data_IF_104278115178
#
_entry.id   IF_104278115178
#
_cell.length_a   1.000
_cell.length_b   1.000
_cell.length_c   1.000
_cell.angle_alpha   90.00
_cell.angle_beta   90.00
_cell.angle_gamma   90.00
#
_symmetry.space_group_name_H-M   'P 1'
#
loop_
_entity.id
_entity.type
_entity.pdbx_description
1 polymer ?
#
# COMPACT_ATOMS: atom_id res chain seq x y z
N UNK A 1 1.22 -20.96 -9.11
CA UNK A 1 2.12 -20.98 -7.87
C UNK A 1 2.95 -19.93 -7.55
N UNK A 2 4.14 -20.51 -8.73
CA UNK A 2 5.62 -19.64 -8.43
C UNK A 2 5.19 -18.02 -9.24
N UNK A 3 4.09 -17.93 -10.20
CA UNK A 3 4.34 -16.79 -10.76
C UNK A 3 3.19 -15.60 -9.94
N UNK A 4 2.94 -16.15 -9.04
CA UNK A 4 1.64 -15.21 -7.64
C UNK A 4 2.68 -15.06 -6.72
N UNK A 5 3.79 -15.85 -6.60
CA UNK A 5 4.85 -15.56 -5.34
C UNK A 5 5.31 -14.89 -5.96
N UNK A 6 6.43 -14.75 -7.28
CA UNK A 6 7.27 -13.53 -7.86
C UNK A 6 6.26 -12.33 -7.51
N UNK A 7 4.64 -12.41 -8.28
CA UNK A 7 3.77 -10.92 -8.04
C UNK A 7 3.59 -10.51 -6.95
N UNK A 8 3.65 -11.60 -6.16
CA UNK A 8 3.66 -10.89 -4.20
C UNK A 8 5.06 -10.13 -3.61
N UNK A 9 5.90 -10.94 -4.15
CA UNK A 9 7.22 -10.35 -3.61
C UNK A 9 7.39 -9.09 -4.43
N UNK A 10 7.36 -9.03 -5.94
CA UNK A 10 7.44 -7.79 -6.94
C UNK A 10 6.71 -6.55 -6.03
N UNK A 11 5.60 -6.75 -5.70
CA UNK A 11 4.26 -5.56 -4.92
C UNK A 11 4.91 -5.40 -3.53
N UNK A 12 5.80 -6.79 -2.80
CA UNK A 12 6.25 -5.96 -1.30
C UNK A 12 7.45 -5.31 -1.47
N UNK A 13 8.54 -5.64 -2.53
CA UNK A 13 9.65 -5.00 -2.89
C UNK A 13 9.48 -3.89 -3.06
N UNK A 14 8.63 -3.23 -4.39
CA UNK A 14 8.06 -1.89 -4.54
C UNK A 14 7.85 -1.11 -3.71
N UNK A 15 7.27 -1.39 -2.48
CA UNK A 15 7.19 -0.49 -1.34
C UNK A 15 8.42 -0.14 -0.63
N UNK A 16 9.00 -0.44 -0.68
CA UNK A 16 10.79 -0.24 -0.67
C UNK A 16 11.02 1.61 -0.98
N UNK A 17 10.42 2.10 -2.24
CA UNK A 17 10.41 3.35 -2.69
C UNK A 17 9.84 3.97 -1.83
N UNK A 18 8.76 3.47 -1.19
CA UNK A 18 7.67 4.63 -0.41
C UNK A 18 8.51 4.70 1.40
N UNK A 19 8.96 5.91 1.52
CA UNK A 19 9.60 5.88 2.95
C UNK A 19 8.18 5.16 4.15
N UNK A 20 6.87 6.29 3.48
CA UNK A 20 5.57 6.02 4.26
C UNK A 20 5.66 4.85 4.72
N UNK A 21 5.80 3.25 3.88
CA UNK A 21 5.30 2.41 3.95
C UNK A 21 6.71 1.29 4.03
N UNK A 22 7.23 1.87 4.56
CA UNK A 22 8.55 0.80 5.08
C UNK A 22 8.06 -0.39 5.93
N UNK A 23 7.10 0.10 6.99
CA UNK A 23 6.87 -0.44 8.07
C UNK A 23 5.62 -1.57 8.07
N UNK A 24 4.87 -1.01 6.86
CA UNK A 24 4.11 -2.12 6.00
C UNK A 24 4.73 -3.52 5.52
N UNK A 25 5.74 -3.27 4.77
CA UNK A 25 6.78 -3.92 3.74
C UNK A 25 7.18 -5.00 4.60
N UNK A 26 7.96 -4.51 5.99
CA UNK A 26 8.51 -5.34 6.85
C UNK A 26 7.40 -6.34 7.45
N UNK A 27 6.46 -5.72 7.75
CA UNK A 27 5.03 -7.03 8.00
C UNK A 27 4.97 -8.23 6.59
N UNK A 28 5.10 -7.22 5.62
CA UNK A 28 4.89 -8.03 4.72
C UNK A 28 5.54 -9.42 4.29
N UNK A 29 6.89 -8.82 4.59
CA UNK A 29 7.99 -9.48 4.50
C UNK A 29 8.02 -11.01 5.56
N UNK A 30 7.45 -10.23 6.86
CA UNK A 30 7.15 -11.26 8.06
C UNK A 30 6.24 -12.23 7.40
N UNK A 31 5.28 -12.39 6.83
CA UNK A 31 3.96 -13.13 6.33
C UNK A 31 4.37 -14.20 4.80
N UNK A 32 5.51 -13.27 4.52
CA UNK A 32 6.06 -14.04 3.53
C UNK A 32 6.06 -15.89 3.21
N UNK A 33 6.34 -16.79 4.30
CA UNK A 33 6.36 -18.25 4.46
C UNK A 33 4.86 -18.18 4.42
N UNK A 34 4.10 -17.43 5.22
CA UNK A 34 2.66 -17.55 5.48
C UNK A 34 1.64 -18.00 4.22
N UNK A 35 2.30 -16.41 3.20
CA UNK A 35 1.63 -16.39 2.27
C UNK A 35 1.73 -17.53 1.43
N UNK A 36 3.27 -17.84 0.49
CA UNK A 36 3.71 -19.43 0.13
C UNK A 36 3.26 -20.34 0.68
N UNK A 37 2.76 -20.79 1.52
CA UNK A 37 2.02 -21.41 2.33
C UNK A 37 -0.03 -21.82 2.12
N UNK A 38 -0.68 -20.65 0.98
CA UNK A 38 -1.96 -20.14 0.98
C UNK A 38 -2.27 -21.27 0.05
N UNK A 39 -3.79 -21.36 -0.13
CA UNK A 39 -4.25 -21.79 -1.44
C UNK A 39 -4.50 -21.06 -2.44
N UNK A 40 -4.31 -21.38 -3.83
CA UNK A 40 -4.10 -20.40 -4.98
C UNK A 40 -5.36 -19.28 -4.94
N UNK A 41 -6.38 -19.52 -4.77
CA UNK A 41 -7.45 -18.55 -4.12
C UNK A 41 -7.21 -17.42 -3.39
N UNK A 42 -6.37 -17.73 -1.99
CA UNK A 42 -6.48 -17.05 -1.36
C UNK A 42 -5.13 -16.06 -1.68
N UNK A 43 -4.41 -16.46 -2.16
CA UNK A 43 -2.96 -15.92 -2.70
C UNK A 43 -3.49 -14.72 -3.63
N UNK A 44 -4.71 -14.98 -4.29
CA UNK A 44 -5.15 -13.84 -5.51
C UNK A 44 -5.87 -13.01 -4.78
N UNK A 45 -6.57 -13.22 -3.17
CA UNK A 45 -7.56 -12.62 -2.33
C UNK A 45 -6.54 -11.70 -1.81
N UNK A 46 -4.82 -12.05 -1.30
CA UNK A 46 -3.59 -11.66 -0.42
C UNK A 46 -3.26 -10.40 -1.54
N UNK A 47 -3.22 -10.84 -3.02
CA UNK A 47 -2.30 -10.14 -3.64
C UNK A 47 -3.35 -8.68 -3.74
N UNK A 48 -4.61 -8.85 -4.08
CA UNK A 48 -5.92 -7.89 -4.23
C UNK A 48 -5.71 -7.08 -3.13
N UNK A 49 -5.75 -7.43 -1.61
CA UNK A 49 -5.49 -6.64 -0.71
C UNK A 49 -4.47 -5.81 -1.09
N UNK A 50 -3.42 -6.49 -0.80
CA UNK A 50 -1.70 -5.57 -0.50
C UNK A 50 -1.98 -4.98 -1.97
N UNK A 51 -2.24 -4.39 -3.29
CA UNK A 51 -2.09 -3.40 -3.98
C UNK A 51 -3.36 -2.25 -3.39
N UNK A 52 -3.87 -2.38 -2.57
CA UNK A 52 -4.66 -0.83 -2.66
C UNK A 52 -4.21 -0.51 -1.37
N UNK A 53 -2.59 -0.78 -0.80
CA UNK A 53 -1.60 -0.15 -0.18
C UNK A 53 -0.94 1.13 -1.06
N UNK A 54 -0.85 0.25 -2.37
CA UNK A 54 -0.69 1.53 -3.17
C UNK A 54 -1.20 2.30 -4.40
N UNK A 55 -2.41 2.46 -3.71
CA UNK A 55 -3.84 3.09 -3.67
C UNK A 55 -3.63 4.95 -3.34
N UNK A 56 -4.10 5.33 -4.13
CA UNK A 56 -4.38 7.18 -3.57
C UNK A 56 -5.44 7.39 -2.71
N UNK A 57 -5.41 6.51 -1.97
CA UNK A 57 -6.97 6.72 -1.01
C UNK A 57 -6.65 6.16 0.39
N UNK A 58 -8.18 6.34 1.11
CA UNK A 58 -7.90 5.91 2.84
C UNK A 58 -7.90 4.64 2.62
N UNK A 59 -8.47 3.21 1.68
CA UNK A 59 -8.10 2.53 1.96
C UNK A 59 -7.30 1.68 2.74
N UNK A 60 -7.00 0.83 3.81
CA UNK A 60 -6.13 -0.02 3.79
C UNK A 60 -6.49 -1.70 3.63
N UNK A 61 -5.45 -2.26 3.68
CA UNK A 61 -5.42 -3.35 3.16
C UNK A 61 -5.79 -4.60 4.63
N UNK A 62 -6.34 -5.55 4.08
CA UNK A 62 -6.85 -6.44 5.41
C UNK A 62 -6.56 -7.53 4.57
N UNK A 63 -5.27 -8.38 5.73
CA UNK A 63 -5.56 -9.50 5.72
C UNK A 63 -5.31 -10.70 6.70
N UNK A 64 -6.37 -10.45 7.27
CA UNK A 64 -6.70 -10.91 9.13
C UNK A 64 -7.24 -12.10 8.66
N UNK A 65 -8.43 -12.67 7.73
CA UNK A 65 -8.98 -13.49 7.12
C UNK A 65 -7.58 -14.79 6.84
N UNK A 66 -6.70 -14.56 6.57
CA UNK A 66 -4.98 -14.96 5.51
C UNK A 66 -4.42 -15.06 7.10
N UNK A 67 -4.68 -14.97 8.45
CA UNK A 67 -3.36 -14.97 9.43
C UNK A 67 -2.59 -13.66 9.42
N UNK A 68 -2.89 -13.05 8.47
CA UNK A 68 -1.75 -11.64 8.55
C UNK A 68 -2.56 -10.34 9.60
N UNK A 69 -2.19 -8.64 9.32
CA UNK A 69 -2.68 -7.88 9.85
C UNK A 69 -4.01 -7.36 9.34
N UNK A 70 -4.80 -6.64 10.04
CA UNK A 70 -6.15 -6.43 9.95
C UNK A 70 -6.24 -4.88 9.17
N UNK A 71 -5.36 -3.92 9.41
CA UNK A 71 -4.93 -3.03 9.33
C UNK A 71 -2.98 -2.42 8.50
N UNK A 72 -3.59 -2.55 7.64
CA UNK A 72 -2.01 -2.34 6.73
C UNK A 72 -1.97 -1.16 5.63
N UNK A 73 -0.67 -0.77 5.71
CA UNK A 73 -0.34 0.34 4.49
C UNK A 73 -1.38 1.97 5.18
N UNK A 74 -1.56 1.90 6.16
CA UNK A 74 -1.84 3.53 6.91
C UNK A 74 -1.11 3.99 7.30
N UNK A 75 -0.97 5.50 6.81
CA UNK A 75 -0.38 6.20 6.92
C UNK A 75 -0.38 7.50 7.96
N UNK A 76 0.30 7.54 9.27
CA UNK A 76 0.03 8.67 9.85
C UNK A 76 1.12 10.00 9.70
N UNK A 77 0.77 11.11 9.51
CA UNK A 77 1.34 11.63 9.27
C UNK A 77 1.40 13.46 9.87
N UNK A 78 1.58 14.23 10.77
CA UNK A 78 1.57 15.72 10.88
C UNK A 78 1.91 16.26 9.79
N UNK A 79 0.78 16.92 8.85
CA UNK A 79 0.87 17.71 7.94
C UNK A 79 1.64 19.62 8.49
N UNK A 80 2.71 19.79 8.41
CA UNK A 80 3.86 20.80 8.65
C UNK A 80 3.38 22.09 7.48
N UNK A 81 2.18 22.88 8.29
CA UNK A 81 1.32 24.06 6.68
C UNK A 81 2.35 24.72 6.16
N UNK A 82 3.70 24.97 7.08
CA UNK A 82 4.84 25.80 6.26
C UNK A 82 5.24 25.04 5.12
N UNK A 83 5.45 24.04 4.74
CA UNK A 83 6.58 23.04 4.30
C UNK A 83 5.31 22.50 3.09
N UNK A 84 3.39 22.98 3.36
CA UNK A 84 2.82 22.28 2.60
C UNK A 84 1.70 23.12 1.27
N UNK A 85 2.08 22.81 -0.18
CA UNK A 85 1.51 23.49 -0.67
C UNK A 85 -0.35 22.65 -1.17
N UNK A 86 -0.95 23.62 -0.90
CA UNK A 86 -2.37 23.04 -1.59
C UNK A 86 -2.40 23.34 -2.79
N UNK A 87 -2.85 22.32 -3.69
CA UNK A 87 -3.06 21.93 -4.95
C UNK A 87 -4.79 21.98 -5.16
N UNK A 88 -4.73 22.94 -6.18
CA UNK A 88 -6.53 22.51 -6.47
C UNK A 88 -6.40 22.96 -7.83
N UNK A 89 -6.91 21.55 -8.09
CA UNK A 89 -7.16 20.67 -9.81
C UNK A 89 -8.31 21.12 -10.31
N UNK A 90 -8.52 21.46 -11.80
CA UNK A 90 -9.63 21.24 -12.24
C UNK A 90 -10.27 19.76 -12.47
N UNK A 91 -11.40 20.09 -12.58
CA UNK A 91 -12.37 18.45 -12.99
C UNK A 91 -10.89 17.38 -13.65
N UNK A 92 -10.85 17.87 -14.50
CA UNK A 92 -9.97 17.06 -16.04
C UNK A 92 -8.39 16.86 -15.39
N UNK A 93 -7.76 17.33 -14.32
CA UNK A 93 -7.16 18.07 -13.74
C UNK A 93 -5.48 18.60 -14.64
N UNK A 94 -5.96 19.40 -16.09
CA UNK A 94 -5.23 20.07 -16.54
C UNK A 94 -5.12 21.46 -16.35
N UNK A 95 -5.83 22.08 -15.50
CA UNK A 95 -5.69 22.97 -14.86
C UNK A 95 -5.16 23.01 -13.42
N UNK A 96 -3.52 23.28 -12.55
CA UNK A 96 -3.97 23.67 -11.56
C UNK A 96 -3.31 24.98 -11.03
N UNK A 97 -3.71 25.41 -9.61
CA UNK A 97 -3.15 26.33 -8.46
C UNK A 97 -2.78 25.96 -7.42
N UNK A 98 -2.11 26.38 -7.33
CA UNK A 98 -0.55 26.41 -6.26
C UNK A 98 -0.32 27.25 -5.16
N UNK A 99 -1.14 26.89 -3.95
CA UNK A 99 -1.09 27.94 -2.78
C UNK A 99 -0.27 27.54 -1.82
N UNK A 100 0.37 28.17 -1.33
CA UNK A 100 1.38 27.98 -0.11
C UNK A 100 1.22 29.41 0.79
N UNK A 101 0.59 28.63 2.20
CA UNK A 101 0.09 29.18 3.53
C UNK A 101 1.51 30.07 3.56
#
# INVERSE_FOLDING_TARGET
>A
DESLNELYLYVVNKLENYEAFKGAQEKLLNFNDKFISLPKEDKRKVILEILKITQCNSVNANLSNYGGPERLGRIEWKVSLDKTIFIHQSITGLYEERVKL
#
